data_IF_911866342374
#
_entry.id   IF_911866342374
#
_cell.length_a   1.000
_cell.length_b   1.000
_cell.length_c   1.000
_cell.angle_alpha   90.00
_cell.angle_beta   90.00
_cell.angle_gamma   90.00
#
_symmetry.space_group_name_H-M   'P 1'
#
loop_
_entity.id
_entity.type
_entity.pdbx_description
1 polymer ?
#
# COMPACT_ATOMS: atom_id res chain seq x y z
N UNK A 1 0.58 -12.13 -3.38
CA UNK A 1 2.82 -11.83 -3.18
C UNK A 1 2.38 -11.94 -1.63
N UNK A 2 3.18 -12.49 -0.84
CA UNK A 2 3.74 -12.57 0.39
C UNK A 2 4.53 -10.76 0.84
N UNK A 3 4.58 -9.55 1.52
CA UNK A 3 4.82 -8.25 1.65
C UNK A 3 5.69 -7.60 2.86
N UNK A 4 5.11 -9.29 4.08
CA UNK A 4 5.37 -9.18 5.16
C UNK A 4 6.84 -8.60 5.10
N UNK A 5 8.11 -9.12 4.49
CA UNK A 5 9.47 -9.04 4.71
C UNK A 5 9.86 -7.48 3.83
N UNK A 6 9.40 -7.28 3.29
CA UNK A 6 9.96 -5.79 2.48
C UNK A 6 9.10 -4.33 3.45
N UNK A 7 8.24 -4.78 4.03
CA UNK A 7 7.33 -3.92 4.95
C UNK A 7 7.59 -3.36 6.27
N UNK A 8 8.41 -4.70 6.80
CA UNK A 8 9.01 -4.89 8.05
C UNK A 8 10.63 -4.26 8.03
N UNK A 9 10.79 -4.11 6.60
CA UNK A 9 12.77 -3.60 6.01
C UNK A 9 12.00 -1.85 6.14
N UNK A 10 10.78 -1.57 5.43
CA UNK A 10 10.92 -0.14 5.17
C UNK A 10 10.30 0.28 6.31
N UNK A 11 9.97 -0.44 7.66
CA UNK A 11 9.55 -0.06 8.74
C UNK A 11 11.05 0.62 9.51
N UNK A 12 11.71 -0.57 9.20
CA UNK A 12 13.30 -0.42 10.16
C UNK A 12 13.79 1.15 9.76
N UNK A 13 13.82 1.18 8.34
CA UNK A 13 14.29 2.47 7.77
C UNK A 13 13.59 3.87 7.86
N UNK A 14 12.66 3.28 8.07
CA UNK A 14 11.46 5.10 8.28
C UNK A 14 11.99 6.23 8.40
N UNK A 15 13.59 6.16 9.78
CA UNK A 15 14.18 7.28 10.29
C UNK A 15 14.71 8.21 9.37
N UNK A 16 15.17 7.32 7.80
CA UNK A 16 15.86 8.19 7.13
C UNK A 16 15.34 8.60 5.99
N UNK A 17 13.74 8.00 5.66
CA UNK A 17 12.71 8.51 4.93
C UNK A 17 12.11 10.03 4.94
N UNK A 18 12.61 11.22 3.87
CA UNK A 18 11.78 12.10 4.19
C UNK A 18 11.03 12.30 2.25
N UNK A 19 9.37 11.74 2.79
CA UNK A 19 9.02 11.74 1.47
C UNK A 19 8.31 12.83 0.64
N UNK A 20 8.81 14.28 1.24
CA UNK A 20 8.28 15.38 0.53
C UNK A 20 9.60 15.68 -0.21
N UNK A 21 10.81 15.65 -0.21
CA UNK A 21 11.45 15.23 -0.66
C UNK A 21 11.88 14.64 -1.74
N UNK A 22 11.86 13.20 -1.34
CA UNK A 22 11.70 12.20 -2.59
C UNK A 22 10.61 12.54 -3.53
N UNK A 23 9.74 12.96 -3.22
CA UNK A 23 8.30 13.46 -4.34
C UNK A 23 8.28 14.61 -4.63
N UNK A 24 8.93 15.69 -4.21
CA UNK A 24 9.70 17.33 -5.17
C UNK A 24 10.39 16.53 -6.18
N UNK A 25 11.85 15.68 -5.90
CA UNK A 25 12.45 15.03 -6.32
C UNK A 25 11.93 14.16 -7.80
N UNK A 26 11.06 13.23 -7.75
CA UNK A 26 10.08 12.36 -8.43
C UNK A 26 9.55 13.36 -9.58
N UNK A 27 9.12 14.71 -8.77
CA UNK A 27 8.18 15.64 -9.75
C UNK A 27 8.75 16.71 -10.65
N UNK A 28 10.47 16.55 -10.17
CA UNK A 28 11.31 17.37 -10.75
C UNK A 28 11.60 16.80 -12.56
N UNK A 29 11.18 15.74 -12.67
CA UNK A 29 11.75 14.79 -13.74
C UNK A 29 10.68 15.31 -14.61
N UNK A 30 10.83 15.41 -16.08
CA UNK A 30 9.41 15.85 -16.92
C UNK A 30 8.29 14.79 -17.29
N UNK A 31 9.00 13.82 -16.86
CA UNK A 31 8.08 12.75 -17.35
C UNK A 31 7.34 12.26 -16.48
N UNK A 32 7.67 12.26 -15.19
CA UNK A 32 6.79 11.29 -14.07
C UNK A 32 6.25 12.89 -13.07
N UNK A 33 5.26 11.40 -12.64
CA UNK A 33 4.52 12.67 -11.41
C UNK A 33 4.30 11.92 -10.33
N UNK A 34 4.84 12.12 -8.94
CA UNK A 34 3.99 11.58 -7.37
C UNK A 34 3.11 12.46 -6.80
N UNK A 35 2.08 11.95 -6.37
CA UNK A 35 0.61 12.77 -6.12
C UNK A 35 -0.53 12.20 -7.06
N UNK A 36 -1.46 12.25 -5.71
CA UNK A 36 -3.39 12.15 -6.50
C UNK A 36 -2.91 13.75 -6.87
N UNK A 37 -4.13 13.77 -7.76
CA UNK A 37 -4.29 15.29 -8.79
C UNK A 37 -4.87 16.18 -7.80
N UNK A 38 -5.30 15.65 -6.39
CA UNK A 38 -6.33 16.01 -5.42
C UNK A 38 -5.66 16.46 -3.98
N UNK A 39 -5.02 17.35 -3.76
CA UNK A 39 -4.21 17.65 -2.75
C UNK A 39 -5.28 17.37 -0.76
N UNK A 40 -5.99 16.67 -1.18
CA UNK A 40 -7.27 16.64 -0.33
C UNK A 40 -7.43 15.23 -0.18
N UNK A 41 -7.53 14.24 -0.82
CA UNK A 41 -6.73 12.32 0.04
C UNK A 41 -5.63 12.34 0.95
N UNK A 42 -6.13 12.38 1.98
CA UNK A 42 -5.04 11.90 2.88
C UNK A 42 -4.63 10.27 2.71
N UNK A 43 -4.10 9.88 1.45
CA UNK A 43 -3.72 8.75 0.99
C UNK A 43 -1.97 8.37 1.58
N UNK A 44 -1.97 7.78 2.56
CA UNK A 44 -0.82 7.38 3.18
C UNK A 44 -0.07 6.69 1.89
N UNK A 45 -0.99 6.21 0.29
CA UNK A 45 -0.18 5.61 -0.73
C UNK A 45 -0.01 6.47 -1.59
N UNK A 46 0.68 6.97 -2.63
CA UNK A 46 0.77 7.96 -3.72
C UNK A 46 1.17 7.41 -4.78
N UNK A 47 -0.18 7.86 -6.05
CA UNK A 47 -0.12 7.51 -7.48
C UNK A 47 1.40 7.69 -7.86
N UNK A 48 1.83 6.85 -9.00
CA UNK A 48 3.02 7.06 -9.33
C UNK A 48 2.78 6.81 -10.92
N UNK A 49 2.66 8.17 -11.92
CA UNK A 49 2.44 8.15 -13.22
C UNK A 49 3.01 9.22 -14.45
N UNK A 50 2.87 8.80 -15.70
CA UNK A 50 3.55 9.91 -16.30
C UNK A 50 2.64 11.48 -16.21
N UNK A 51 3.72 12.34 -16.19
CA UNK A 51 2.94 14.05 -15.98
C UNK A 51 2.36 14.60 -17.35
N UNK A 52 2.25 13.99 -18.95
CA UNK A 52 1.58 14.11 -19.59
C UNK A 52 0.77 12.67 -19.76
N UNK A 53 -0.80 12.71 -19.84
CA UNK A 53 -1.72 11.88 -19.76
C UNK A 53 -1.46 11.11 -21.06
N UNK A 54 -0.45 10.39 -21.35
CA UNK A 54 0.02 9.68 -22.37
C UNK A 54 -1.03 8.58 -22.90
N UNK A 55 -1.73 7.83 -21.44
CA UNK A 55 -3.26 7.18 -21.43
C UNK A 55 -3.70 7.64 -19.79
N UNK A 56 -4.65 7.66 -19.58
CA UNK A 56 -5.78 7.41 -18.48
C UNK A 56 -5.32 6.37 -17.73
N UNK A 57 -4.24 5.01 -17.89
CA UNK A 57 -4.40 3.96 -17.41
C UNK A 57 -2.78 3.24 -16.89
N UNK A 58 -2.18 4.65 -17.09
CA UNK A 58 -0.45 4.51 -17.16
C UNK A 58 -0.28 4.87 -16.02
N UNK A 59 -0.44 3.80 -14.60
CA UNK A 59 -0.28 3.67 -13.43
C UNK A 59 1.30 2.75 -13.49
N UNK A 60 2.44 3.77 -13.07
CA UNK A 60 3.63 2.90 -12.48
C UNK A 60 4.02 2.61 -11.73
N UNK A 61 2.64 2.82 -10.27
CA UNK A 61 2.97 2.10 -8.90
C UNK A 61 2.16 3.07 -7.68
N UNK A 62 2.74 2.70 -6.47
CA UNK A 62 2.67 3.45 -5.55
C UNK A 62 3.41 3.48 -4.52
N UNK A 63 3.44 4.85 -4.05
CA UNK A 63 4.53 5.32 -3.04
C UNK A 63 4.50 5.33 -1.90
N UNK A 64 4.53 4.84 -0.53
CA UNK A 64 4.19 4.77 0.37
C UNK A 64 4.53 5.57 1.16
N UNK A 65 3.67 6.76 1.74
CA UNK A 65 4.48 8.39 2.43
C UNK A 65 4.97 8.24 3.69
N UNK A 66 4.44 7.03 4.51
CA UNK A 66 5.03 6.87 5.80
C UNK A 66 6.59 6.15 5.85
N UNK A 67 6.72 4.95 5.13
CA UNK A 67 7.58 4.31 5.05
C UNK A 67 8.43 4.20 3.80
N UNK A 68 9.85 4.24 3.36
CA UNK A 68 10.92 4.26 2.15
C UNK A 68 10.10 2.91 1.30
N UNK A 69 8.77 2.69 0.77
CA UNK A 69 8.51 1.32 0.17
C UNK A 69 7.56 2.19 -0.69
N UNK A 70 7.75 1.53 -2.32
CA UNK A 70 7.06 1.37 -3.67
C UNK A 70 6.55 0.11 -3.99
N UNK A 71 5.08 0.18 -4.86
CA UNK A 71 4.94 -1.25 -5.09
C UNK A 71 4.51 -0.68 -6.97
N UNK A 72 5.66 -1.49 -7.52
CA UNK A 72 5.28 -1.00 -8.53
C UNK A 72 5.05 -1.75 -10.18
N UNK A 73 4.12 -1.44 -10.95
CA UNK A 73 3.60 -2.03 -11.96
C UNK A 73 4.41 -2.67 -12.73
N UNK A 74 4.05 -3.05 -14.08
CA UNK A 74 4.70 -3.69 -15.26
C UNK A 74 5.07 -2.40 -16.16
N UNK A 75 4.56 -1.75 -15.68
CA UNK A 75 4.53 0.08 -16.54
C UNK A 75 5.32 0.93 -16.03
N UNK A 76 6.26 0.49 -14.95
CA UNK A 76 7.10 1.25 -14.10
C UNK A 76 8.56 1.05 -14.99
N UNK A 77 8.75 2.67 -15.14
CA UNK A 77 10.12 2.59 -16.30
C UNK A 77 11.20 2.33 -15.13
N UNK A 78 12.43 1.65 -15.99
CA UNK A 78 13.60 1.14 -15.40
C UNK A 78 14.75 2.94 -14.66
N UNK A 79 14.08 4.14 -15.00
CA UNK A 79 14.27 5.45 -14.53
C UNK A 79 14.38 5.67 -13.18
N UNK A 80 12.79 5.55 -13.38
CA UNK A 80 12.30 5.33 -12.05
C UNK A 80 12.42 4.07 -10.94
N UNK A 81 12.65 3.09 -11.31
CA UNK A 81 13.31 2.22 -10.65
C UNK A 81 14.91 2.31 -10.51
N UNK A 82 15.61 2.89 -11.39
CA UNK A 82 17.36 3.61 -10.78
C UNK A 82 16.74 4.60 -9.81
N UNK A 83 16.35 5.29 -9.92
CA UNK A 83 15.51 6.41 -8.86
C UNK A 83 15.67 5.95 -7.37
N UNK A 84 14.78 4.61 -7.30
CA UNK A 84 14.72 4.47 -6.34
C UNK A 84 15.77 3.69 -5.47
N UNK A 85 16.73 2.91 -5.96
CA UNK A 85 17.49 2.65 -6.00
C UNK A 85 18.81 3.36 -5.29
N UNK A 86 19.12 4.81 -6.08
CA UNK A 86 19.65 5.56 -5.40
C UNK A 86 19.00 6.39 -4.06
N UNK A 87 17.97 6.65 -3.88
CA UNK A 87 17.47 7.26 -3.02
C UNK A 87 17.17 6.18 -1.97
N UNK A 88 17.38 4.87 -1.80
CA UNK A 88 17.50 3.39 -1.36
C UNK A 88 15.66 3.55 -0.48
N UNK A 89 14.80 3.78 -1.69
CA UNK A 89 13.60 3.45 -1.74
C UNK A 89 13.28 1.98 -2.01
N UNK A 90 12.63 0.83 -1.44
CA UNK A 90 12.68 -0.53 -0.88
C UNK A 90 11.54 -0.55 -2.55
N UNK A 91 11.25 -1.25 -3.66
CA UNK A 91 10.54 -1.81 -4.37
C UNK A 91 10.28 -2.91 -4.45
N UNK A 92 9.11 -3.24 -4.81
CA UNK A 92 8.63 -4.49 -5.43
C UNK A 92 7.36 -4.45 -6.63
N UNK A 93 7.11 -5.51 -7.24
CA UNK A 93 6.26 -5.59 -8.11
C UNK A 93 4.95 -5.31 -7.02
N UNK A 94 3.99 -4.54 -7.74
CA UNK A 94 2.48 -5.46 -7.32
C UNK A 94 1.46 -6.13 -7.60
N UNK A 95 1.51 -7.08 -6.91
CA UNK A 95 0.60 -8.29 -7.26
C UNK A 95 -0.43 -8.61 -6.19
N UNK A 96 -1.69 -8.17 -7.18
CA UNK A 96 -2.71 -8.54 -6.27
C UNK A 96 -3.51 -9.62 -6.57
N UNK A 97 -3.80 -10.95 -5.72
CA UNK A 97 -4.09 -9.83 -4.09
C UNK A 97 -2.43 -9.99 -3.42
N UNK A 98 -2.87 -9.06 -2.25
CA UNK A 98 -1.51 -9.15 -1.04
C UNK A 98 -1.63 -10.00 -0.48
N UNK A 99 -0.74 -10.04 0.74
CA UNK A 99 -1.02 -10.84 2.00
C UNK A 99 0.40 -10.18 2.28
N UNK A 100 0.14 -10.31 3.83
CA UNK A 100 1.05 -9.73 4.82
C UNK A 100 1.11 -9.93 6.55
N UNK A 101 1.69 -10.25 6.90
CA UNK A 101 1.70 -10.34 8.58
C UNK A 101 0.47 -9.13 9.24
N UNK A 102 -0.40 -9.45 10.00
CA UNK A 102 -1.44 -9.03 10.47
C UNK A 102 -1.04 -7.76 11.30
N UNK A 103 0.17 -7.77 12.13
CA UNK A 103 0.85 -6.69 12.55
C UNK A 103 1.56 -5.96 12.16
N UNK A 104 2.38 -6.25 10.74
CA UNK A 104 3.08 -5.30 9.87
C UNK A 104 2.14 -4.67 9.62
N UNK A 105 0.98 -5.56 9.07
CA UNK A 105 0.15 -4.80 8.33
C UNK A 105 -0.50 -3.50 9.00
N UNK A 106 -0.95 -4.07 10.06
CA UNK A 106 -1.71 -2.74 10.68
C UNK A 106 -0.69 -1.11 11.12
N UNK A 107 0.29 -1.35 10.49
CA UNK A 107 1.24 0.29 10.81
C UNK A 107 1.30 0.42 9.41
N UNK A 108 0.66 0.46 8.56
CA UNK A 108 0.50 0.57 7.02
C UNK A 108 -1.43 1.13 7.15
N UNK A 109 -1.92 0.81 7.66
CA UNK A 109 -3.55 0.93 7.70
C UNK A 109 -3.81 1.67 8.65
N UNK A 110 -4.46 3.09 8.39
CA UNK A 110 -4.67 4.17 9.63
C UNK A 110 -5.94 4.16 10.12
N UNK A 111 -7.47 3.64 9.41
CA UNK A 111 -8.98 4.20 9.43
C UNK A 111 -10.15 2.92 9.49
N UNK A 112 -8.98 1.68 9.18
CA UNK A 112 -9.39 0.24 9.11
C UNK A 112 -9.12 -0.93 9.84
N UNK A 113 -9.89 -1.68 10.89
CA UNK A 113 -9.22 -2.76 11.34
C UNK A 113 -8.75 -4.07 10.17
N UNK A 114 -7.57 -4.16 11.07
CA UNK A 114 -6.75 -5.28 9.98
C UNK A 114 -6.36 -6.71 10.92
N UNK A 115 -7.19 -7.84 10.39
CA UNK A 115 -6.68 -8.79 10.90
C UNK A 115 -6.72 -10.02 9.82
N UNK A 116 -6.01 -11.13 10.55
CA UNK A 116 -6.00 -12.51 9.16
C UNK A 116 -7.52 -13.24 9.43
N UNK A 117 -8.34 -13.23 8.58
CA UNK A 117 -9.61 -13.76 8.48
C UNK A 117 -9.25 -15.71 9.05
N UNK A 118 -8.42 -16.00 8.74
CA UNK A 118 -8.53 -17.39 8.70
C UNK A 118 -8.46 -17.62 10.09
N UNK A 119 -8.14 -16.71 11.19
CA UNK A 119 -9.53 -17.28 12.37
C UNK A 119 -10.69 -17.76 12.73
N UNK A 120 -11.44 -17.33 11.59
CA UNK A 120 -12.72 -18.09 11.54
C UNK A 120 -12.67 -19.09 11.39
N UNK A 121 -11.86 -19.67 10.45
CA UNK A 121 -11.83 -21.14 9.79
C UNK A 121 -11.01 -22.13 11.18
N UNK A 122 -10.27 -21.69 12.03
CA UNK A 122 -9.53 -22.23 13.49
C UNK A 122 -10.50 -21.78 14.15
N UNK A 123 -11.80 -21.24 14.10
CA UNK A 123 -12.49 -21.20 15.24
C UNK A 123 -12.05 -20.62 16.70
N UNK A 124 -10.82 -19.57 16.37
CA UNK A 124 -10.06 -18.62 17.03
C UNK A 124 -11.01 -17.41 17.82
N UNK A 125 -12.25 -17.22 17.78
CA UNK A 125 -12.78 -16.34 18.22
C UNK A 125 -13.49 -16.22 19.53
N UNK A 126 -14.31 -15.66 20.42
CA UNK A 126 -15.71 -15.14 21.15
C UNK A 126 -16.49 -14.81 20.30
N UNK A 127 -18.02 -14.86 21.26
CA UNK A 127 -19.41 -14.61 20.68
C UNK A 127 -19.22 -12.62 20.78
N UNK A 128 -18.29 -11.76 21.67
CA UNK A 128 -18.35 -10.39 21.46
C UNK A 128 -17.06 -10.54 21.00
N UNK A 129 -16.07 -11.12 19.89
CA UNK A 129 -14.95 -10.78 19.32
C UNK A 129 -15.35 -9.71 18.07
N UNK A 130 -14.98 -8.91 18.17
CA UNK A 130 -15.11 -7.16 17.05
C UNK A 130 -15.23 -7.86 15.92
N UNK A 131 -13.80 -8.43 15.58
CA UNK A 131 -12.91 -8.86 14.25
C UNK A 131 -14.51 -10.20 13.29
N UNK A 132 -14.72 -10.71 14.58
CA UNK A 132 -16.01 -11.87 13.99
C UNK A 132 -17.10 -11.01 13.98
N UNK A 133 -17.90 -10.24 14.59
CA UNK A 133 -18.58 -9.39 14.27
C UNK A 133 -18.81 -8.45 12.94
N UNK A 134 -17.61 -8.17 12.19
CA UNK A 134 -16.99 -7.62 11.09
C UNK A 134 -17.14 -8.32 9.78
N UNK A 135 -16.66 -9.69 10.04
CA UNK A 135 -16.97 -10.87 8.93
C UNK A 135 -18.49 -10.95 8.75
N UNK A 136 -19.17 -11.42 10.09
CA UNK A 136 -20.56 -11.50 9.73
C UNK A 136 -21.11 -10.39 9.14
N UNK A 137 -21.56 -9.10 9.42
CA UNK A 137 -22.00 -7.93 8.29
C UNK A 137 -21.37 -8.12 7.18
N UNK A 138 -19.82 -8.46 6.73
CA UNK A 138 -19.87 -8.59 5.35
C UNK A 138 -20.23 -9.46 5.00
N UNK A 139 -20.63 -10.78 5.19
CA UNK A 139 -21.35 -11.68 5.27
C UNK A 139 -22.88 -11.12 4.78
N UNK A 140 -23.40 -10.60 5.73
CA UNK A 140 -24.93 -9.88 5.49
C UNK A 140 -25.20 -8.90 4.54
N UNK A 141 -24.27 -8.17 4.51
CA UNK A 141 -24.56 -7.07 3.24
C UNK A 141 -23.26 -6.80 2.26
N UNK A 142 -22.55 -7.62 2.20
CA UNK A 142 -21.72 -7.70 1.05
C UNK A 142 -20.49 -6.77 1.25
N UNK A 143 -20.66 -5.80 2.69
CA UNK A 143 -20.02 -4.33 2.36
C UNK A 143 -18.24 -4.74 3.16
N UNK A 144 -17.61 -4.85 2.64
CA UNK A 144 -16.17 -5.40 3.55
C UNK A 144 -15.29 -3.85 4.30
N UNK A 145 -15.22 -3.74 5.27
CA UNK A 145 -15.04 -2.38 6.09
C UNK A 145 -13.58 -2.69 6.87
N UNK A 146 -13.16 -3.72 6.22
CA UNK A 146 -11.66 -3.96 7.14
C UNK A 146 -10.73 -4.78 6.49
N UNK A 147 -9.05 -4.78 6.53
CA UNK A 147 -8.56 -5.36 5.42
C UNK A 147 -8.29 -6.86 6.38
N UNK A 148 -8.19 -7.63 5.37
CA UNK A 148 -7.82 -8.99 5.45
C UNK A 148 -6.84 -9.27 5.43
N UNK A 149 -5.62 -9.41 6.18
CA UNK A 149 -4.12 -9.47 5.98
C UNK A 149 -3.55 -10.65 5.31
N UNK A 150 -4.58 -11.84 5.05
CA UNK A 150 -3.99 -12.83 4.76
C UNK A 150 -4.72 -12.56 3.23
N UNK A 151 -5.58 -11.30 2.61
CA UNK A 151 -5.72 -10.92 1.02
C UNK A 151 -6.45 -10.07 1.42
N UNK A 152 -5.49 -9.22 0.71
CA UNK A 152 -5.95 -7.52 0.36
C UNK A 152 -5.37 -6.79 -0.57
N UNK A 153 -6.35 -5.89 -1.60
CA UNK A 153 -6.09 -5.19 -2.42
C UNK A 153 -5.17 -3.65 -1.91
N UNK A 154 -4.87 -2.84 -2.84
CA UNK A 154 -4.43 -1.59 -2.75
C UNK A 154 -5.25 -0.77 -2.90
N UNK A 155 -6.15 -1.09 -3.13
CA UNK A 155 -7.84 -0.23 -3.24
C UNK A 155 -8.24 -0.60 -1.66
N UNK A 156 -7.82 -1.74 -0.93
CA UNK A 156 -8.09 -1.62 0.60
C UNK A 156 -6.91 -0.90 1.52
N UNK A 157 -6.01 -0.55 0.93
CA UNK A 157 -4.83 0.15 1.23
C UNK A 157 -4.97 1.89 1.29
N UNK A 158 -5.76 2.29 0.37
CA UNK A 158 -5.96 4.01 -0.36
C UNK A 158 -7.17 3.87 0.38
#
# INVERSE_FOLDING_TARGET
MDYTKIFTRAIENKSKYEFRSVCRAINAFSNFHCGDWDNWADNYWYLLRPTIVVSYDKCYGYLCAEYPVALLTKHCPDELINFFDEFKILHTALEEPMSCNENILQQYVHDKMVFDECFVNNCDYSFDDERFKMVLHRLDTGQKCYVDSSCFTMKELR
#
